data_IF_009787043754
#
_entry.id   IF_009787043754
#
_cell.length_a   1.000
_cell.length_b   1.000
_cell.length_c   1.000
_cell.angle_alpha   90.00
_cell.angle_beta   90.00
_cell.angle_gamma   90.00
#
_symmetry.space_group_name_H-M   'P 1'
#
loop_
_entity.id
_entity.type
_entity.pdbx_description
1 polymer ?
#
# COMPACT_ATOMS: atom_id res chain seq x y z
N UNK A 1 22.17 -4.38 -3.95
CA UNK A 1 20.87 -3.51 -4.01
C UNK A 1 21.92 -1.81 -4.43
N UNK A 2 21.49 -1.85 -4.95
CA UNK A 2 21.85 -0.58 -5.63
C UNK A 2 21.54 1.08 -4.27
N UNK A 3 22.15 1.41 -4.26
CA UNK A 3 22.37 2.68 -3.31
C UNK A 3 21.70 3.29 -3.56
N UNK A 4 19.86 3.18 -2.92
CA UNK A 4 18.53 4.14 -3.12
C UNK A 4 19.18 5.05 -1.49
N UNK A 5 18.82 6.28 -2.42
CA UNK A 5 19.48 7.40 -1.80
C UNK A 5 18.27 8.34 -0.75
N UNK A 6 18.15 8.49 0.19
CA UNK A 6 17.16 8.89 1.32
C UNK A 6 16.25 10.16 0.67
N UNK A 7 16.26 10.53 -0.43
CA UNK A 7 15.65 11.46 -1.27
C UNK A 7 14.56 10.02 -1.77
N UNK A 8 15.41 9.38 -3.21
CA UNK A 8 14.10 8.30 -3.29
C UNK A 8 13.72 7.32 -2.87
N UNK A 9 13.84 7.27 -1.46
CA UNK A 9 12.87 6.99 -0.31
C UNK A 9 12.12 7.54 -0.18
N UNK A 10 12.18 8.41 0.39
CA UNK A 10 10.85 9.42 0.85
C UNK A 10 10.12 9.79 -0.74
N UNK A 11 10.62 9.94 -1.91
CA UNK A 11 9.48 10.08 -2.73
C UNK A 11 9.08 8.54 -2.95
N UNK A 12 9.51 7.57 -3.21
CA UNK A 12 8.80 6.53 -3.00
C UNK A 12 7.54 6.19 -2.38
N UNK A 13 8.16 6.80 -0.45
CA UNK A 13 6.94 6.58 0.17
C UNK A 13 5.52 7.57 0.14
N UNK A 14 6.11 8.51 -0.01
CA UNK A 14 4.84 9.98 -0.43
C UNK A 14 4.17 9.43 -2.00
N UNK A 15 4.74 8.88 -2.54
CA UNK A 15 4.16 8.06 -3.91
C UNK A 15 2.62 7.42 -3.35
N UNK A 16 3.39 6.30 -2.48
CA UNK A 16 2.39 4.85 -2.18
C UNK A 16 1.47 5.37 -1.12
N UNK A 17 1.63 6.83 -0.41
CA UNK A 17 1.15 7.46 0.50
C UNK A 17 0.00 8.16 -0.34
N UNK A 18 0.10 8.31 -1.61
CA UNK A 18 -0.53 9.13 -2.75
C UNK A 18 -1.69 8.46 -2.98
N UNK A 19 -1.03 7.42 -3.10
CA UNK A 19 -1.95 5.90 -4.04
C UNK A 19 -2.79 5.35 -2.89
N UNK A 20 -2.62 5.52 -1.80
CA UNK A 20 -3.05 5.02 -0.53
C UNK A 20 -4.73 6.09 -0.68
N UNK A 21 -4.45 7.46 -0.20
CA UNK A 21 -5.49 8.18 -0.55
C UNK A 21 -6.60 8.82 -1.96
N UNK A 22 -5.75 8.25 -2.83
CA UNK A 22 -6.73 7.66 -3.82
C UNK A 22 -7.98 6.40 -3.77
N UNK A 23 -7.07 5.33 -3.56
CA UNK A 23 -8.07 4.41 -3.30
C UNK A 23 -9.13 4.37 -2.14
N UNK A 24 -8.41 5.10 -1.14
CA UNK A 24 -9.50 5.42 -0.03
C UNK A 24 -10.90 6.82 -0.78
N UNK A 25 -10.43 7.85 -1.15
CA UNK A 25 -11.17 8.31 -1.70
C UNK A 25 -12.83 7.61 -3.42
N UNK A 26 -11.53 7.03 -3.67
CA UNK A 26 -12.89 6.18 -4.92
C UNK A 26 -13.74 5.13 -4.08
N UNK A 27 -12.92 4.20 -3.25
CA UNK A 27 -13.40 3.50 -2.15
C UNK A 27 -15.16 4.20 -1.43
N UNK A 28 -14.68 5.25 -0.88
CA UNK A 28 -15.86 6.19 -0.05
C UNK A 28 -16.51 6.67 -1.46
N UNK A 29 -16.38 7.08 -2.57
CA UNK A 29 -17.07 7.22 -3.50
C UNK A 29 -17.97 6.41 -4.23
N UNK A 30 -17.68 5.14 -3.96
CA UNK A 30 -18.29 3.69 -4.67
C UNK A 30 -19.06 3.54 -4.08
N UNK A 31 -18.86 3.37 -2.85
CA UNK A 31 -19.72 2.82 -1.54
C UNK A 31 -20.84 3.70 -1.71
N UNK A 32 -20.65 4.89 -1.57
CA UNK A 32 -21.65 5.96 -1.41
C UNK A 32 -22.90 5.35 -2.55
N UNK A 33 -21.92 4.83 -3.56
CA UNK A 33 -23.14 4.99 -4.97
C UNK A 33 -23.51 3.32 -5.03
N UNK A 34 -23.07 2.60 -3.75
CA UNK A 34 -23.49 1.52 -3.67
C UNK A 34 -22.92 0.63 -4.69
N UNK A 35 -22.16 0.76 -5.07
CA UNK A 35 -20.66 0.15 -6.08
C UNK A 35 -20.46 -0.88 -5.42
N UNK A 36 -19.78 -1.98 -6.43
CA UNK A 36 -19.30 -2.96 -5.89
C UNK A 36 -17.24 -2.80 -5.42
N UNK A 37 -17.07 -3.35 -4.00
CA UNK A 37 -16.00 -1.95 -3.79
C UNK A 37 -14.95 -3.98 -3.44
N UNK A 38 -15.45 -4.91 -3.68
CA UNK A 38 -14.05 -5.70 -3.55
C UNK A 38 -12.73 -5.43 -4.29
N UNK A 39 -12.54 -4.83 -5.10
CA UNK A 39 -11.56 -4.26 -6.19
C UNK A 39 -10.76 -3.52 -5.25
N UNK A 40 -11.41 -2.63 -5.15
CA UNK A 40 -10.61 -0.99 -4.77
C UNK A 40 -10.15 -1.66 -3.27
N UNK A 41 -10.81 -1.89 -2.42
CA UNK A 41 -10.57 -2.74 -1.09
C UNK A 41 -9.05 -3.57 -1.06
N UNK A 42 -9.40 -4.84 -2.14
CA UNK A 42 -7.87 -5.25 -2.10
C UNK A 42 -6.70 -4.84 -2.62
N UNK A 43 -7.32 -3.68 -3.14
CA UNK A 43 -5.96 -3.13 -3.80
C UNK A 43 -5.54 -1.72 -2.85
N UNK A 44 -6.24 -1.43 -2.24
CA UNK A 44 -6.14 -0.40 -0.92
C UNK A 44 -5.50 -1.44 0.19
N UNK A 45 -5.90 -2.13 0.52
CA UNK A 45 -4.88 -3.23 1.44
C UNK A 45 -3.75 -3.81 0.78
N UNK A 46 -3.40 -4.15 -0.28
CA UNK A 46 -1.84 -4.57 -0.65
C UNK A 46 -1.15 -2.97 -0.80
N UNK A 47 -1.84 -2.05 -1.53
CA UNK A 47 -0.75 -0.82 -1.10
C UNK A 47 0.07 -0.25 0.53
N UNK A 48 -1.23 -0.44 1.24
CA UNK A 48 -0.83 -0.45 2.83
C UNK A 48 0.05 -1.49 3.03
N UNK A 49 0.00 -2.53 2.45
CA UNK A 49 0.79 -3.84 2.97
C UNK A 49 2.07 -3.43 2.68
N UNK A 50 2.48 -2.99 1.21
CA UNK A 50 3.42 -2.80 0.85
C UNK A 50 4.18 -1.59 1.07
N UNK A 51 3.33 -0.16 1.30
CA UNK A 51 4.10 0.61 2.28
C UNK A 51 4.98 0.25 3.63
N UNK A 52 3.68 -0.80 4.48
CA UNK A 52 4.43 -0.64 5.60
C UNK A 52 5.60 -2.00 5.62
N UNK A 53 5.75 -2.18 4.75
CA UNK A 53 7.29 -3.09 4.28
C UNK A 53 8.27 -2.51 3.80
N UNK A 54 7.88 -1.01 2.53
CA UNK A 54 9.10 -0.45 2.73
C UNK A 54 9.35 0.81 4.00
N UNK A 55 8.56 0.55 4.77
CA UNK A 55 8.81 1.50 6.02
C UNK A 55 9.18 0.57 7.30
N UNK A 56 9.33 -0.73 6.81
CA UNK A 56 9.69 -1.88 7.93
C UNK A 56 11.55 -1.69 7.61
N UNK A 57 11.64 -2.13 5.77
CA UNK A 57 12.79 -2.52 5.56
C UNK A 57 14.05 -1.27 5.72
N UNK A 58 13.25 0.16 5.05
CA UNK A 58 14.03 1.49 5.16
C UNK A 58 14.24 2.00 6.86
N UNK A 59 13.15 1.84 8.12
CA UNK A 59 13.12 2.53 8.57
C UNK A 59 13.17 1.79 9.88
N UNK A 60 13.36 0.37 9.87
CA UNK A 60 13.00 -0.42 10.62
C UNK A 60 11.32 -0.43 11.97
N UNK A 61 10.87 0.07 10.88
CA UNK A 61 9.39 0.15 11.76
C UNK A 61 8.62 -0.91 11.43
N UNK A 62 8.19 -1.58 12.41
CA UNK A 62 7.37 -3.13 13.08
C UNK A 62 6.16 -3.04 12.07
N UNK A 63 5.62 -4.14 11.50
CA UNK A 63 4.45 -4.23 10.59
C UNK A 63 3.76 -5.10 11.49
N UNK A 64 2.52 -5.31 11.16
CA UNK A 64 1.36 -5.76 12.00
C UNK A 64 1.17 -7.59 11.09
N UNK A 65 1.32 -7.29 9.96
CA UNK A 65 1.08 -8.28 8.28
C UNK A 65 1.50 -9.51 8.67
N UNK A 66 0.52 -10.32 8.54
CA UNK A 66 0.59 -12.06 8.69
C UNK A 66 1.51 -12.47 7.15
N UNK A 67 2.16 -13.27 6.94
CA UNK A 67 2.49 -14.21 6.11
C UNK A 67 1.70 -14.45 4.96
N UNK A 68 0.26 -14.82 5.10
CA UNK A 68 -1.29 -14.50 4.28
C UNK A 68 -1.11 -12.86 3.93
N UNK A 69 -1.19 -11.82 4.56
CA UNK A 69 -1.51 -10.83 3.90
C UNK A 69 0.00 -10.66 3.29
N UNK A 70 0.86 -11.19 3.59
CA UNK A 70 1.93 -10.19 2.61
C UNK A 70 1.97 -11.18 1.49
N UNK A 71 1.69 -12.21 1.16
CA UNK A 71 1.58 -13.18 0.19
C UNK A 71 0.39 -12.70 -1.11
N UNK A 72 -1.05 -12.25 -0.22
CA UNK A 72 -1.56 -11.58 -1.23
C UNK A 72 -1.42 -10.52 -1.65
N UNK A 73 -0.85 -9.26 -1.22
CA UNK A 73 -0.51 -8.10 -1.14
C UNK A 73 0.62 -8.00 -2.86
N UNK A 74 1.22 -9.37 -2.31
CA UNK A 74 2.58 -9.25 -3.47
C UNK A 74 2.11 -10.04 -4.46
N UNK A 75 0.77 -10.76 -4.40
CA UNK A 75 0.14 -11.05 -5.66
C UNK A 75 -0.73 -10.32 -6.63
N UNK A 76 -1.36 -9.17 -5.45
CA UNK A 76 -2.05 -7.74 -6.21
C UNK A 76 -1.06 -6.83 -6.68
N UNK A 77 0.68 -6.51 -5.93
CA UNK A 77 1.01 -5.58 -6.65
C UNK A 77 1.83 -5.85 -7.90
N UNK A 78 2.15 -7.50 -8.10
CA UNK A 78 3.03 -7.80 -9.47
C UNK A 78 2.37 -7.45 -10.63
#
# INVERSE_FOLDING_TARGET
MENITNIDKLESIKSLQSTIRKLENALSQMTQKGANTTLVKKRLNAVCVGLAVLENVWNQESHQYSQEELAEARNVLA
#
